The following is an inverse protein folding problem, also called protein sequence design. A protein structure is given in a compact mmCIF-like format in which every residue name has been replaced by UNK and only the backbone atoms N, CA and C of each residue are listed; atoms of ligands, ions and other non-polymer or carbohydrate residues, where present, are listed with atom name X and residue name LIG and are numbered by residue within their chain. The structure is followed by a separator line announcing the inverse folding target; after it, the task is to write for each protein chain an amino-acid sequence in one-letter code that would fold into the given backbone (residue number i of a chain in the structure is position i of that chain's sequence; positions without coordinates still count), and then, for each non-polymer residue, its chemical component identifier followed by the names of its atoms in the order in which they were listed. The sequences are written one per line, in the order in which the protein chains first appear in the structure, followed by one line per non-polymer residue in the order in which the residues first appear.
data_IF_187788479708
#
_entry.id   IF_187788479708
#
_cell.length_a   1.000
_cell.length_b   1.000
_cell.length_c   1.000
_cell.angle_alpha   90.00
_cell.angle_beta   90.00
_cell.angle_gamma   90.00
#
_symmetry.space_group_name_H-M   'P 1'
#
loop_
_entity.id
_entity.type
_entity.pdbx_description
1 polymer ?
#
# COMPACT_ATOMS: atom_id res chain seq x y z
N UNK A 1 25.24 -7.30 4.71
CA UNK A 1 23.96 -7.25 5.12
C UNK A 1 23.58 -7.76 5.98
N UNK A 2 22.56 -7.56 7.13
CA UNK A 2 21.48 -8.38 8.05
C UNK A 2 20.52 -8.51 7.48
N UNK A 3 20.36 -10.11 7.69
CA UNK A 3 19.13 -10.54 7.05
C UNK A 3 17.58 -9.33 7.79
N UNK A 4 16.56 -9.17 7.07
CA UNK A 4 15.49 -8.19 7.70
C UNK A 4 14.19 -9.51 6.85
N UNK A 5 13.50 -9.77 8.27
CA UNK A 5 12.48 -10.70 8.48
C UNK A 5 11.10 -9.99 8.79
N UNK A 6 10.00 -10.51 7.42
CA UNK A 6 8.95 -9.73 8.41
C UNK A 6 8.11 -11.02 8.98
N UNK A 7 7.79 -10.48 10.31
CA UNK A 7 7.05 -11.26 11.26
C UNK A 7 5.91 -11.27 11.39
N UNK A 8 5.29 -10.05 11.15
CA UNK A 8 3.81 -10.03 11.15
C UNK A 8 3.23 -8.72 10.32
N UNK A 9 1.87 -8.89 10.17
CA UNK A 9 1.21 -8.00 8.86
C UNK A 9 -0.26 -8.16 9.34
N UNK A 10 -0.88 -6.83 9.11
CA UNK A 10 -2.06 -6.28 9.50
C UNK A 10 -2.39 -5.54 8.07
N UNK A 11 -4.13 -5.57 7.74
CA UNK A 11 -4.23 -4.66 6.77
C UNK A 11 -5.84 -3.90 6.71
N UNK A 12 -6.47 -2.84 6.75
CA UNK A 12 -7.89 -2.54 6.98
C UNK A 12 -7.80 -2.26 5.24
N UNK A 13 -9.16 -2.71 4.82
CA UNK A 13 -9.28 -2.43 3.18
C UNK A 13 -10.84 -2.41 2.76
N UNK A 14 -12.09 -1.61 1.84
CA UNK A 14 -12.89 -2.11 1.94
C UNK A 14 -13.17 -3.20 1.92
N UNK A 15 -12.53 -4.28 1.92
CA UNK A 15 -13.43 -5.66 1.79
C UNK A 15 -12.74 -6.70 2.82
N UNK A 16 -12.25 -5.93 4.18
CA UNK A 16 -12.46 -6.06 5.62
C UNK A 16 -11.71 -5.14 6.22
N UNK A 17 -11.75 -5.45 7.91
CA UNK A 17 -11.20 -4.46 9.11
C UNK A 17 -10.00 -5.57 9.28
N UNK A 18 -9.17 -6.75 8.88
CA UNK A 18 -8.55 -7.31 8.96
C UNK A 18 -7.67 -7.94 7.70
N UNK A 19 -6.71 -8.74 7.65
CA UNK A 19 -5.93 -9.53 6.44
C UNK A 19 -6.47 -10.66 6.53
N UNK A 20 -7.64 -11.87 7.08
CA UNK A 20 -7.96 -12.60 6.75
C UNK A 20 -9.32 -11.96 5.91
N UNK A 21 -10.15 -11.87 6.46
CA UNK A 21 -11.44 -11.06 5.69
C UNK A 21 -10.69 -10.34 4.15
N UNK A 22 -10.27 -9.35 4.30
CA UNK A 22 -9.61 -8.63 3.05
C UNK A 22 -8.57 -10.32 2.05
N UNK A 23 -7.95 -10.98 2.65
CA UNK A 23 -7.47 -12.14 1.45
C UNK A 23 -8.51 -12.90 0.98
N UNK A 24 -9.54 -13.40 2.19
CA UNK A 24 -10.88 -14.23 1.23
C UNK A 24 -11.89 -13.83 0.77
N UNK A 25 -11.59 -12.20 0.87
CA UNK A 25 -12.76 -11.43 0.05
C UNK A 25 -11.91 -11.67 -1.77
N UNK A 26 -10.69 -11.07 -1.46
CA UNK A 26 -10.01 -11.10 -2.88
C UNK A 26 -10.02 -12.29 -3.79
N UNK A 27 -9.47 -13.57 -2.68
CA UNK A 27 -9.42 -14.84 -3.10
C UNK A 27 -10.60 -15.46 -3.95
N UNK A 28 -11.82 -14.68 -3.10
CA UNK A 28 -13.18 -15.00 -4.56
C UNK A 28 -13.21 -14.08 -5.64
N UNK A 29 -12.17 -13.64 -6.00
CA UNK A 29 -12.14 -12.31 -6.81
C UNK A 29 -13.73 -11.30 -6.52
N UNK A 30 -13.97 -10.99 -5.35
CA UNK A 30 -14.53 -9.54 -5.03
C UNK A 30 -13.99 -8.67 -5.38
N UNK A 31 -14.64 -7.69 -5.66
CA UNK A 31 -14.33 -5.86 -5.54
C UNK A 31 -15.03 -5.30 -4.67
N UNK A 32 -14.21 -4.57 -3.57
CA UNK A 32 -15.31 -3.77 -2.35
C UNK A 32 -15.40 -2.17 -2.99
N UNK A 33 -15.67 -2.08 -4.25
CA UNK A 33 -15.83 -0.79 -4.64
C UNK A 33 -17.11 -0.56 -5.12
N UNK A 34 -17.41 0.52 -4.15
CA UNK A 34 -19.41 0.61 -4.54
C UNK A 34 -19.33 2.06 -4.56
N UNK A 35 -21.02 2.30 -4.41
CA UNK A 35 -21.18 3.90 -4.38
C UNK A 35 -20.84 4.65 -2.91
N UNK A 36 -20.55 5.63 -2.60
CA UNK A 36 -19.56 6.42 -1.33
C UNK A 36 -20.77 6.37 -0.65
N UNK A 37 -20.69 6.17 0.96
CA UNK A 37 -21.91 6.41 1.73
C UNK A 37 -21.80 7.08 3.01
N UNK A 38 -22.55 8.20 3.53
CA UNK A 38 -22.22 8.86 4.85
C UNK A 38 -21.11 10.44 4.29
N UNK A 39 -20.76 10.33 2.97
CA UNK A 39 -20.05 12.11 2.71
C UNK A 39 -21.01 12.43 1.14
N UNK A 40 -20.75 13.88 1.56
CA UNK A 40 -21.37 14.52 0.34
C UNK A 40 -20.73 14.28 -1.08
N UNK A 41 -21.19 13.76 -1.73
CA UNK A 41 -20.03 13.72 -2.75
C UNK A 41 -21.35 14.45 -4.01
N UNK A 42 -22.13 15.25 -3.93
CA UNK A 42 -22.94 15.95 -4.88
C UNK A 42 -22.19 16.62 -5.73
N UNK A 43 -22.61 16.77 -6.94
CA UNK A 43 -21.86 17.58 -7.95
C UNK A 43 -20.36 16.90 -8.23
N UNK A 44 -20.10 15.73 -7.41
CA UNK A 44 -18.60 14.53 -8.18
C UNK A 44 -19.25 14.11 -9.72
N UNK A 45 -18.66 13.97 -10.67
CA UNK A 45 -18.81 12.79 -11.55
C UNK A 45 -18.77 11.62 -11.12
N UNK A 46 -17.78 11.48 -10.10
CA UNK A 46 -17.44 9.85 -9.47
C UNK A 46 -18.03 10.01 -7.90
N UNK A 47 -18.57 9.21 -7.87
CA UNK A 47 -19.31 9.03 -6.70
C UNK A 47 -19.56 7.60 -5.59
N UNK A 48 -18.43 7.04 -6.24
CA UNK A 48 -17.95 5.64 -6.14
C UNK A 48 -16.34 5.29 -5.83
N UNK A 49 -16.24 4.56 -4.47
CA UNK A 49 -14.47 3.90 -4.22
C UNK A 49 -14.66 2.93 -3.30
N UNK A 50 -13.34 2.58 -3.31
CA UNK A 50 -12.89 1.26 -2.06
C UNK A 50 -12.89 1.96 -0.88
N UNK A 51 -14.62 2.07 -0.43
CA UNK A 51 -14.56 3.08 1.00
C UNK A 51 -14.35 1.61 2.36
N UNK A 52 -13.93 1.69 3.34
CA UNK A 52 -14.01 1.11 4.33
C UNK A 52 -15.14 1.15 5.07
N UNK A 53 -15.93 0.15 5.41
CA UNK A 53 -17.56 0.51 5.86
C UNK A 53 -17.76 -0.35 6.85
N UNK A 54 -18.16 -0.14 7.99
CA UNK A 54 -18.53 -0.59 9.45
C UNK A 54 -17.48 -1.24 10.03
N UNK A 55 -16.57 -0.33 10.32
CA UNK A 55 -14.68 0.30 11.13
C UNK A 55 -14.93 0.48 12.33
N UNK A 56 -14.92 0.03 13.30
CA UNK A 56 -14.51 0.79 14.54
C UNK A 56 -12.98 1.37 15.30
N UNK A 57 -12.85 2.17 15.50
CA UNK A 57 -11.70 2.25 15.83
C UNK A 57 -11.34 1.76 16.79
N UNK A 58 -9.79 1.50 16.71
CA UNK A 58 -9.47 1.56 18.30
C UNK A 58 -9.82 2.30 19.44
N UNK A 59 -9.50 1.81 20.91
CA UNK A 59 -10.44 2.80 21.90
C UNK A 59 -9.34 3.83 22.13
N UNK A 60 -10.16 5.10 22.28
CA UNK A 60 -8.89 6.83 22.16
C UNK A 60 -8.68 7.01 21.37
N UNK A 61 -9.26 6.37 20.29
CA UNK A 61 -9.07 7.08 18.59
C UNK A 61 -9.91 7.24 18.16
N UNK A 62 -11.19 7.44 18.43
CA UNK A 62 -12.55 7.69 18.03
C UNK A 62 -12.41 8.88 17.26
N UNK A 63 -11.64 10.11 17.98
CA UNK A 63 -11.63 11.66 17.19
C UNK A 63 -10.40 11.39 16.56
N UNK A 64 -9.56 10.43 16.26
CA UNK A 64 -8.48 11.05 15.31
C UNK A 64 -8.75 10.95 13.94
N UNK A 65 -8.00 11.48 12.97
CA UNK A 65 -8.11 11.49 11.57
C UNK A 65 -8.57 9.72 11.05
N UNK A 66 -9.20 9.77 10.25
CA UNK A 66 -9.60 7.98 9.79
C UNK A 66 -8.35 7.25 9.59
N UNK A 67 -7.48 8.05 8.41
CA UNK A 67 -5.81 6.87 8.47
C UNK A 67 -5.21 6.91 9.80
N UNK A 68 -5.43 7.53 10.82
CA UNK A 68 -4.40 7.72 12.11
C UNK A 68 -5.17 5.73 12.68
N UNK A 69 -6.26 6.21 12.49
CA UNK A 69 -7.49 4.78 13.02
C UNK A 69 -6.87 3.50 12.45
N UNK A 70 -6.75 3.74 10.66
CA UNK A 70 -6.24 2.23 10.39
C UNK A 70 -5.15 1.82 10.76
N UNK A 71 -4.40 3.00 10.45
CA UNK A 71 -2.95 2.47 10.65
C UNK A 71 -2.72 2.19 12.10
N UNK A 72 -3.40 2.55 13.17
CA UNK A 72 -3.34 1.87 14.73
C UNK A 72 -4.09 0.87 14.30
N UNK A 73 -4.77 0.20 14.13
CA UNK A 73 -5.59 -0.82 13.88
C UNK A 73 -5.07 -2.34 13.24
N UNK A 74 -4.40 -1.75 12.27
CA UNK A 74 -3.21 -2.43 11.15
C UNK A 74 -1.87 -2.89 12.15
N UNK A 75 -1.87 -1.67 13.05
CA UNK A 75 -0.23 -2.01 13.55
C UNK A 75 -1.10 -3.47 14.75
N UNK A 76 -2.06 -3.14 15.48
CA UNK A 76 -2.25 -4.15 16.40
C UNK A 76 -2.54 -5.30 15.73
N UNK A 77 -2.84 -5.34 14.52
CA UNK A 77 -3.07 -6.61 14.37
C UNK A 77 -1.92 -7.52 13.57
N UNK A 78 -0.79 -6.72 13.38
CA UNK A 78 0.68 -6.88 13.10
C UNK A 78 1.28 -7.70 14.13
N UNK A 79 1.01 -6.72 15.12
CA UNK A 79 2.02 -7.17 16.51
C UNK A 79 1.24 -8.69 16.63
N UNK A 80 -0.24 -8.86 16.86
CA UNK A 80 -0.85 -10.14 16.99
C UNK A 80 -0.35 -11.64 15.93
N UNK A 81 -0.01 -11.13 14.90
CA UNK A 81 0.01 -12.17 14.10
C UNK A 81 1.58 -12.04 13.94
N UNK A 82 2.78 -10.92 14.73
CA UNK A 82 3.82 -11.49 15.26
C UNK A 82 4.10 -12.02 16.33
N UNK A 83 2.64 -12.19 17.51
CA UNK A 83 3.14 -12.31 18.62
C UNK A 83 3.59 -11.98 19.62
N UNK A 84 4.07 -10.37 19.22
CA UNK A 84 4.85 -8.92 20.11
C UNK A 84 3.27 -8.84 21.15
N UNK A 85 4.01 -8.45 22.51
CA UNK A 85 2.96 -7.23 23.09
C UNK A 85 3.78 -6.20 23.07
N UNK A 86 3.47 -4.72 24.25
CA UNK A 86 3.88 -3.71 24.36
C UNK A 86 5.54 -3.68 25.38
N UNK A 87 5.28 -5.19 25.48
CA UNK A 87 7.11 -5.31 26.69
C UNK A 87 7.68 -5.77 25.81
N UNK A 88 7.60 -6.58 25.01
CA UNK A 88 8.57 -6.52 23.82
C UNK A 88 9.02 -5.57 23.35
N UNK A 89 8.17 -4.55 22.83
CA UNK A 89 8.72 -3.33 22.40
C UNK A 89 9.42 -2.15 23.34
N UNK A 90 8.86 -2.41 24.37
CA UNK A 90 9.60 -1.49 25.67
C UNK A 90 11.06 -1.98 25.95
N UNK A 91 11.02 -3.36 25.91
CA UNK A 91 13.06 -4.46 26.28
C UNK A 91 13.76 -4.19 25.27
N UNK A 92 13.51 -3.71 23.92
CA UNK A 92 13.85 -3.15 22.69
C UNK A 92 14.68 -1.60 22.64
N UNK A 93 13.59 -0.91 24.00
CA UNK A 93 14.71 0.46 23.91
C UNK A 93 14.23 1.46 22.42
N UNK A 94 15.54 1.71 22.34
CA UNK A 94 15.91 2.45 20.73
C UNK A 94 16.18 1.62 19.76
N UNK A 95 16.00 0.28 20.07
CA UNK A 95 15.87 -0.65 18.84
C UNK A 95 14.71 -1.14 18.30
N UNK A 96 13.45 -0.34 19.04
CA UNK A 96 12.23 -0.40 18.79
C UNK A 96 11.52 1.11 17.88
N UNK A 97 11.92 0.76 16.45
CA UNK A 97 11.23 2.02 15.56
C UNK A 97 9.80 2.01 14.92
N UNK A 98 9.42 3.38 14.12
CA UNK A 98 8.09 3.32 13.30
C UNK A 98 8.80 4.29 12.48
N UNK A 99 8.26 3.26 11.68
CA UNK A 99 8.32 4.26 9.63
C UNK A 99 7.07 3.89 9.48
N UNK A 100 5.94 4.76 9.09
CA UNK A 100 4.36 4.96 8.96
C UNK A 100 3.98 5.95 8.09
N UNK A 101 4.23 5.86 6.55
CA UNK A 101 3.91 7.03 5.99
C UNK A 101 2.35 7.69 5.60
N UNK A 102 2.03 8.30 5.26
CA UNK A 102 0.95 9.15 4.68
C UNK A 102 1.00 9.88 3.55
N UNK A 103 0.21 9.44 2.39
CA UNK A 103 0.63 10.76 1.22
C UNK A 103 0.09 12.06 1.29
N UNK A 104 -0.47 11.92 2.69
CA UNK A 104 -1.34 13.73 2.34
C UNK A 104 -1.63 14.04 4.21
N UNK A 105 -0.99 13.13 4.88
CA UNK A 105 -1.38 13.30 6.49
C UNK A 105 -3.32 13.61 6.52
N UNK A 106 -3.65 13.91 7.32
CA UNK A 106 -5.11 13.99 8.12
C UNK A 106 -6.27 14.62 7.55
N UNK A 107 -6.12 14.44 6.07
CA UNK A 107 -7.16 15.38 5.31
C UNK A 107 -8.38 15.19 5.25
N UNK A 108 -9.27 14.50 6.16
CA UNK A 108 -10.65 14.26 6.58
C UNK A 108 -10.84 15.10 7.86
N UNK A 109 -9.83 15.21 8.70
CA UNK A 109 -9.88 16.22 9.67
C UNK A 109 -9.87 17.82 9.26
N UNK A 110 -8.56 17.66 8.47
CA UNK A 110 -7.73 19.29 7.99
C UNK A 110 -9.58 19.72 6.89
N UNK A 111 -10.34 18.75 6.68
CA UNK A 111 -11.36 19.34 5.94
C UNK A 111 -12.44 20.12 7.04
N UNK A 112 -12.62 18.89 8.12
CA UNK A 112 -13.53 19.48 9.15
C UNK A 112 -12.96 20.85 10.22
N UNK A 113 -12.05 20.98 10.69
CA UNK A 113 -10.90 22.19 11.09
C UNK A 113 -11.06 23.28 10.04
N UNK A 114 -10.99 22.88 8.96
CA UNK A 114 -11.17 24.05 7.63
C UNK A 114 -12.63 25.06 7.52
N UNK A 115 -13.46 24.06 7.54
CA UNK A 115 -15.08 23.95 8.00
C UNK A 115 -14.96 24.54 9.27
N UNK A 116 -14.83 24.28 10.57
CA UNK A 116 -15.24 24.81 11.70
C UNK A 116 -14.57 26.85 11.61
N UNK A 117 -13.39 26.52 11.16
CA UNK A 117 -13.08 28.17 10.57
C UNK A 117 -13.69 28.57 10.41
N UNK A 118 -14.49 28.49 8.98
CA UNK A 118 -14.78 29.54 8.09
C UNK A 118 -16.21 29.92 9.01
N UNK A 119 -16.87 28.88 9.74
CA UNK A 119 -18.37 29.50 10.92
C UNK A 119 -17.83 30.06 11.94
N UNK A 120 -17.01 29.79 12.26
CA UNK A 120 -16.70 30.54 13.65
C UNK A 120 -15.93 31.75 13.39
N UNK A 121 -15.93 32.25 12.61
CA UNK A 121 -14.38 33.35 12.47
C UNK A 121 -13.17 33.04 13.01
N UNK A 122 -12.43 34.28 12.69
CA UNK A 122 -11.02 34.53 13.23
C UNK A 122 -11.10 34.18 14.66
N UNK A 123 -11.64 34.32 15.34
CA UNK A 123 -11.65 34.19 17.19
C UNK A 123 -10.97 32.87 17.63
N UNK A 124 -9.41 32.42 17.13
CA UNK A 124 -9.06 31.14 18.06
C UNK A 124 -9.15 31.51 19.34
N UNK A 125 -9.97 30.69 20.27
CA UNK A 125 -10.04 30.54 21.61
C UNK A 125 -9.16 29.18 22.17
N UNK A 126 -8.80 29.03 23.42
CA UNK A 126 -8.35 28.01 23.49
C UNK A 126 -9.40 26.75 23.58
N UNK A 127 -10.58 27.18 23.35
CA UNK A 127 -11.58 25.79 23.33
C UNK A 127 -12.04 25.70 21.97
N UNK A 128 -10.90 26.08 20.75
CA UNK A 128 -11.41 25.97 19.61
C UNK A 128 -10.54 24.98 19.20
N UNK A 129 -11.38 23.85 18.37
CA UNK A 129 -10.57 22.68 17.64
C UNK A 129 -9.21 22.89 16.76
N UNK A 130 -8.85 24.24 16.61
CA UNK A 130 -7.70 24.76 15.66
C UNK A 130 -6.62 24.41 16.57
N UNK A 131 -6.17 24.18 17.50
CA UNK A 131 -5.63 24.02 18.79
C UNK A 131 -4.61 22.51 18.03
N UNK A 132 -5.85 21.55 17.60
CA UNK A 132 -5.23 20.46 17.31
C UNK A 132 -5.07 20.33 15.83
N UNK A 133 -4.63 21.27 15.14
CA UNK A 133 -3.89 20.87 13.78
C UNK A 133 -2.93 20.12 13.95
N UNK A 134 -2.17 20.55 15.04
CA UNK A 134 -0.50 20.48 14.68
C UNK A 134 -0.67 18.53 15.15
N UNK A 135 -1.35 18.22 16.20
CA UNK A 135 -1.39 17.03 16.48
C UNK A 135 -2.53 15.80 15.70
N UNK A 136 -3.34 16.49 14.39
CA UNK A 136 -4.35 15.42 13.57
C UNK A 136 -4.11 15.53 12.60
N UNK A 137 -3.33 16.67 11.85
CA UNK A 137 -3.26 17.26 10.26
C UNK A 137 -1.95 16.51 9.60
N UNK A 138 -0.64 16.87 10.23
CA UNK A 138 0.90 16.75 9.39
C UNK A 138 0.52 15.02 9.04
N UNK A 139 1.34 14.93 8.16
CA UNK A 139 1.23 13.33 7.86
C UNK A 139 2.15 12.45 8.67
N UNK A 140 3.26 13.23 9.63
CA UNK A 140 3.71 12.19 10.94
C UNK A 140 2.71 11.73 11.67
N UNK A 141 1.54 12.17 11.87
CA UNK A 141 0.46 12.15 12.65
C UNK A 141 -0.05 10.71 12.63
N UNK A 142 -0.13 9.94 11.93
CA UNK A 142 0.20 8.11 12.27
C UNK A 142 1.00 7.36 12.83
N UNK A 143 2.50 7.87 12.73
CA UNK A 143 3.55 7.41 13.06
C UNK A 143 3.77 7.95 14.88
N UNK A 144 3.51 9.22 15.01
CA UNK A 144 3.22 10.11 16.29
C UNK A 144 2.45 9.19 16.76
N UNK A 145 1.23 8.88 16.70
CA UNK A 145 0.41 8.17 17.63
C UNK A 145 0.69 7.12 17.56
N UNK A 146 1.34 6.13 17.10
CA UNK A 146 1.58 4.51 17.39
C UNK A 146 2.85 4.69 18.01
N UNK A 147 3.90 5.57 18.01
CA UNK A 147 5.22 5.42 18.75
C UNK A 147 4.75 5.59 20.15
N UNK A 148 3.50 6.71 20.16
CA UNK A 148 3.08 7.44 21.76
C UNK A 148 2.38 5.92 22.63
N UNK A 149 1.53 5.35 21.93
CA UNK A 149 0.58 4.13 22.46
C UNK A 149 1.35 3.63 22.90
N UNK A 150 2.03 3.20 21.60
CA UNK A 150 3.52 1.35 22.30
C UNK A 150 4.69 1.85 22.64
N UNK A 151 4.95 3.55 23.36
CA UNK A 151 6.01 4.12 24.39
C UNK A 151 7.05 3.62 23.37
N UNK A 152 7.41 3.55 21.98
CA UNK A 152 8.47 3.42 21.34
C UNK A 152 9.24 4.56 21.45
N UNK A 153 10.84 4.24 21.75
CA UNK A 153 11.53 5.17 21.55
C UNK A 153 12.72 5.30 20.27
N UNK A 154 12.72 4.38 19.76
CA UNK A 154 13.70 4.52 18.74
C UNK A 154 13.30 5.31 17.61
N UNK A 155 14.28 4.99 16.58
CA UNK A 155 13.47 6.27 15.64
C UNK A 155 12.79 6.22 14.62
N UNK A 156 11.47 7.70 14.30
CA UNK A 156 10.79 7.56 13.72
C UNK A 156 9.93 8.42 12.70
N UNK A 157 9.64 7.87 11.32
CA UNK A 157 9.75 8.28 10.57
C UNK A 157 8.27 8.38 9.60
N UNK A 158 8.37 9.58 8.66
CA UNK A 158 7.16 9.20 7.97
C UNK A 158 7.43 9.95 6.23
N UNK A 159 7.95 8.83 5.71
CA UNK A 159 8.02 9.06 4.26
C UNK A 159 6.73 9.29 3.95
N UNK A 160 7.04 10.19 2.45
CA UNK A 160 5.75 10.64 1.73
C UNK A 160 6.51 10.61 0.17
N UNK A 161 5.36 9.36 -0.54
CA UNK A 161 6.13 9.63 -2.28
C UNK A 161 5.07 8.98 -2.66
N UNK A 162 4.10 9.96 -2.54
CA UNK A 162 2.46 9.83 -3.32
C UNK A 162 2.35 8.21 -3.13
N UNK A 163 1.92 7.61 -4.32
CA UNK A 163 1.53 6.27 -4.31
C UNK A 163 2.68 4.89 -4.02
N UNK A 164 3.66 5.31 -4.00
CA UNK A 164 4.77 4.87 -3.86
C UNK A 164 4.87 4.75 -1.79
N UNK A 165 4.63 5.56 -1.00
CA UNK A 165 4.55 6.09 0.10
C UNK A 165 4.87 4.45 0.96
N UNK A 166 3.76 3.69 0.70
CA UNK A 166 3.92 2.44 1.65
C UNK A 166 4.92 0.93 1.23
N UNK A 167 5.25 1.56 0.23
CA UNK A 167 6.40 0.51 -0.17
C UNK A 167 8.07 1.19 0.38
N UNK A 168 8.06 2.36 0.03
CA UNK A 168 9.27 3.33 0.78
C UNK A 168 9.01 3.00 2.15
N UNK A 169 8.12 3.58 3.13
CA UNK A 169 8.11 3.38 4.23
C UNK A 169 8.99 1.88 4.87
N UNK A 170 8.39 0.71 3.99
CA UNK A 170 8.70 -0.30 4.40
C UNK A 170 10.69 -0.97 3.80
N UNK A 171 10.71 -0.30 2.51
CA UNK A 171 11.98 0.27 2.48
C UNK A 171 13.32 0.37 3.02
N UNK A 172 12.51 1.77 3.99
CA UNK A 172 13.20 2.62 4.78
C UNK A 172 13.33 1.84 6.24
N UNK A 173 12.35 1.13 6.60
CA UNK A 173 12.42 0.23 8.30
C UNK A 173 13.34 -1.15 7.77
N UNK A 174 13.50 -1.72 6.52
CA UNK A 174 14.52 -2.84 6.53
C UNK A 174 16.31 -2.00 6.08
N UNK A 175 16.33 -1.05 5.63
CA UNK A 175 17.63 0.27 5.91
C UNK A 175 17.88 0.23 7.51
N UNK A 176 17.07 0.60 8.14
CA UNK A 176 17.01 0.87 9.68
C UNK A 176 17.54 -0.25 10.02
N UNK A 177 16.86 -1.65 9.48
CA UNK A 177 17.84 -2.93 10.05
C UNK A 177 19.16 -3.28 9.86
N UNK A 178 19.13 -3.14 8.65
CA UNK A 178 20.28 -3.66 7.58
C UNK A 178 21.26 -2.67 7.96
N UNK A 179 21.08 -0.94 8.75
CA UNK A 179 22.19 -0.25 9.27
C UNK A 179 22.59 -0.52 11.07
N UNK A 180 22.25 -1.73 11.46
CA UNK A 180 21.73 -1.92 12.32
C UNK A 180 21.57 -0.45 13.49
N UNK A 181 20.40 0.51 13.11
CA UNK A 181 19.92 1.44 14.05
C UNK A 181 18.18 1.32 14.59
N UNK A 182 18.06 -0.71 14.08
CA UNK A 182 16.42 -1.19 15.16
C UNK A 182 16.70 -2.37 14.30
N UNK A 183 16.67 -2.90 15.82
CA UNK A 183 15.91 -4.67 15.71
C UNK A 183 14.83 -4.97 15.06
N UNK A 184 14.02 -4.20 15.46
CA UNK A 184 12.08 -4.19 14.87
C UNK A 184 11.92 -2.92 14.71
N UNK A 185 11.01 -2.68 13.94
CA UNK A 185 10.82 -1.94 13.07
C UNK A 185 9.07 -2.11 12.71
N UNK A 186 7.94 -1.16 13.37
CA UNK A 186 6.91 -1.12 12.85
C UNK A 186 6.42 -0.23 11.89
N UNK A 187 6.11 -0.37 10.61
CA UNK A 187 6.19 -0.12 9.07
C UNK A 187 4.79 -0.15 8.44
N UNK A 188 5.03 0.81 7.76
CA UNK A 188 4.11 0.78 6.59
C UNK A 188 3.23 2.16 6.20
N UNK A 189 1.97 2.12 5.54
CA UNK A 189 1.36 3.72 5.67
C UNK A 189 -0.07 3.37 5.43
N UNK A 190 -0.64 4.39 5.76
CA UNK A 190 -2.02 4.60 5.59
C UNK A 190 -2.53 5.93 5.10
N UNK A 191 -3.77 5.60 4.88
CA UNK A 191 -4.33 6.98 3.88
C UNK A 191 -5.85 6.90 3.69
N UNK A 192 -6.53 8.00 4.22
CA UNK A 192 -8.19 7.97 3.95
C UNK A 192 -8.28 9.54 3.25
N UNK A 193 -8.42 9.07 1.77
CA UNK A 193 -8.24 10.15 1.26
C UNK A 193 -9.66 10.24 -0.03
N UNK A 194 -11.41 9.52 0.75
CA UNK A 194 -12.42 9.59 -0.08
C UNK A 194 -13.04 10.91 0.72
N UNK A 195 -12.67 12.15 -0.29
CA UNK A 195 -13.70 13.35 -0.23
C UNK A 195 -13.58 13.93 -1.01
N UNK A 196 -15.01 15.22 -1.08
CA UNK A 196 -15.23 15.81 -2.71
C UNK A 196 -14.31 16.28 -3.24
N UNK A 197 -13.11 17.12 -2.09
CA UNK A 197 -11.99 17.31 -2.88
C UNK A 197 -11.22 16.70 -4.31
N UNK A 198 -10.64 15.72 -3.40
CA UNK A 198 -9.84 14.47 -3.91
C UNK A 198 -10.49 14.00 -5.01
N UNK A 199 -11.84 13.44 -5.02
CA UNK A 199 -12.55 12.62 -5.96
C UNK A 199 -12.49 14.20 -7.32
N UNK A 200 -12.58 15.20 -6.88
CA UNK A 200 -12.65 15.74 -8.04
C UNK A 200 -11.77 16.43 -8.47
N UNK A 201 -10.48 16.84 -7.79
CA UNK A 201 -9.03 16.80 -8.02
C UNK A 201 -8.39 15.42 -8.77
N UNK A 202 -9.00 14.34 -8.85
CA UNK A 202 -8.30 13.18 -9.88
C UNK A 202 -9.44 12.90 -10.91
N UNK A 203 -10.51 12.88 -10.49
CA UNK A 203 -11.61 13.48 -11.86
C UNK A 203 -10.81 14.76 -12.96
N UNK A 204 -10.45 15.20 -12.51
CA UNK A 204 -9.97 16.79 -13.23
C UNK A 204 -8.77 16.02 -13.99
N UNK A 205 -8.12 15.41 -13.63
CA UNK A 205 -6.83 14.94 -14.11
C UNK A 205 -6.72 13.73 -15.22
N UNK A 206 -8.17 13.17 -15.62
CA UNK A 206 -8.85 12.21 -16.25
C UNK A 206 -8.20 10.74 -15.58
N UNK A 207 -7.75 10.58 -14.47
CA UNK A 207 -7.31 8.95 -13.49
C UNK A 207 -8.24 8.45 -13.05
N UNK A 208 -9.38 8.58 -12.87
CA UNK A 208 -10.22 8.32 -12.48
C UNK A 208 -11.20 7.41 -13.23
N UNK A 209 -11.49 6.10 -12.70
CA UNK A 209 -12.47 4.60 -13.63
C UNK A 209 -13.83 5.85 -13.43
N UNK A 210 -14.25 5.03 -14.93
CA UNK A 210 -15.58 5.46 -15.17
C UNK A 210 -16.20 4.15 -14.69
N UNK A 211 -17.83 4.26 -14.34
CA UNK A 211 -18.60 3.34 -13.98
C UNK A 211 -18.73 2.00 -15.20
N UNK A 212 -18.78 0.93 -14.84
CA UNK A 212 -18.25 -0.13 -16.40
C UNK A 212 -19.98 -0.51 -16.49
N UNK A 213 -20.14 -0.21 -17.72
CA UNK A 213 -21.42 -0.08 -18.30
C UNK A 213 -22.42 -1.89 -17.87
N UNK A 214 -21.60 -3.00 -17.35
CA UNK A 214 -22.63 -4.09 -16.94
C UNK A 214 -22.44 -3.86 -15.73
N UNK A 215 -20.96 -3.88 -15.27
CA UNK A 215 -21.32 -3.98 -13.51
C UNK A 215 -21.08 -2.93 -12.89
N UNK A 216 -21.28 -1.86 -13.29
CA UNK A 216 -21.23 -0.48 -12.72
C UNK A 216 -20.05 -0.25 -11.99
N UNK A 217 -20.08 0.61 -10.35
CA UNK A 217 -19.02 0.97 -9.98
C UNK A 217 -18.09 -0.36 -9.32
N UNK A 218 -18.86 -1.49 -9.19
CA UNK A 218 -18.09 -2.73 -8.87
C UNK A 218 -17.04 -3.41 -9.83
N UNK A 219 -17.24 -3.15 -10.79
CA UNK A 219 -16.14 -3.25 -12.07
C UNK A 219 -15.16 -2.23 -12.90
N UNK A 220 -15.35 -1.03 -12.45
CA UNK A 220 -14.80 0.27 -12.88
C UNK A 220 -13.31 0.06 -12.93
N UNK A 221 -12.70 -0.37 -11.68
CA UNK A 221 -10.86 -0.35 -11.53
C UNK A 221 -10.96 -2.13 -11.97
N UNK A 222 -9.96 -1.78 -13.43
CA UNK A 222 -9.79 -3.34 -14.37
C UNK A 222 -8.43 -3.21 -14.49
N UNK A 223 -7.76 -3.74 -13.74
CA UNK A 223 -6.03 -3.79 -13.91
C UNK A 223 -5.81 -3.79 -15.28
N UNK A 224 -4.76 -3.92 -16.31
CA UNK A 224 -4.30 -3.86 -17.19
C UNK A 224 -5.66 -4.96 -18.43
N UNK A 225 -6.42 -4.56 -18.36
CA UNK A 225 -8.09 -4.87 -18.78
C UNK A 225 -8.20 -3.59 -20.13
N UNK A 226 -8.64 -4.42 -21.14
CA UNK A 226 -8.71 -3.44 -22.42
C UNK A 226 -9.47 -2.21 -22.34
N UNK A 227 -10.50 -2.73 -21.42
CA UNK A 227 -11.95 -1.52 -20.92
C UNK A 227 -11.31 -0.83 -19.70
N UNK A 228 -10.23 -0.54 -19.33
CA UNK A 228 -9.54 0.33 -18.47
C UNK A 228 -9.66 1.52 -18.58
N UNK A 229 -10.30 2.45 -17.57
CA UNK A 229 -10.34 3.55 -18.13
C UNK A 229 -9.43 4.33 -16.64
N UNK A 230 -9.53 3.81 -15.42
CA UNK A 230 -8.74 4.33 -14.51
C UNK A 230 -8.54 3.43 -13.67
N UNK A 231 -8.47 4.27 -11.89
CA UNK A 231 -8.44 3.96 -10.37
C UNK A 231 -9.46 4.10 -9.97
N UNK A 232 -10.65 3.56 -9.52
CA UNK A 232 -11.17 3.99 -8.14
C UNK A 232 -10.49 3.85 -6.80
N UNK A 233 -10.68 5.50 -6.19
CA UNK A 233 -10.14 5.92 -4.71
C UNK A 233 -10.26 4.86 -3.98
N UNK A 234 -9.16 4.39 -3.07
CA UNK A 234 -9.39 3.26 -1.98
C UNK A 234 -9.19 4.14 -0.94
N UNK A 235 -9.31 3.55 0.47
CA UNK A 235 -8.88 3.91 1.83
C UNK A 235 -8.50 2.83 2.29
N UNK A 236 -8.00 3.05 3.30
CA UNK A 236 -7.12 1.66 4.46
C UNK A 236 -5.81 1.90 5.05
N UNK A 237 -5.06 0.82 5.14
CA UNK A 237 -3.72 0.94 5.58
C UNK A 237 -3.16 -0.79 5.82
N UNK A 238 -2.13 -0.76 5.29
CA UNK A 238 -1.04 -1.90 5.28
C UNK A 238 -0.06 -1.98 6.72
N UNK A 239 0.02 -2.75 7.29
CA UNK A 239 1.39 -3.01 7.96
C UNK A 239 2.16 -3.85 8.23
N UNK A 240 3.36 -3.62 8.39
CA UNK A 240 4.05 -4.95 8.76
C UNK A 240 5.30 -4.72 10.12
N UNK A 241 5.72 -6.01 10.48
CA UNK A 241 6.48 -5.75 11.69
C UNK A 241 7.70 -6.55 10.63
N UNK A 242 8.73 -5.53 10.59
CA UNK A 242 10.21 -5.72 10.36
C UNK A 242 11.43 -6.35 11.27
N UNK A 243 12.05 -7.54 11.37
CA UNK A 243 12.84 -7.51 12.50
C UNK A 243 14.19 -7.85 11.61
N UNK A 244 15.52 -7.84 12.73
CA UNK A 244 16.77 -8.77 11.93
C UNK A 244 16.69 -10.08 12.69
N UNK A 245 17.80 -10.67 12.36
CA UNK A 245 17.91 -12.39 12.19
C UNK A 245 17.83 -12.28 13.88
N UNK A 246 18.63 -11.62 14.79
CA UNK A 246 19.00 -11.81 15.91
C UNK A 246 17.75 -11.60 16.83
N UNK A 247 16.95 -10.08 16.78
CA UNK A 247 15.80 -10.51 17.09
C UNK A 247 14.73 -11.20 17.33
N UNK A 248 14.85 -12.17 15.81
CA UNK A 248 13.90 -13.19 15.45
C UNK A 248 14.30 -14.01 16.75
N UNK A 249 15.39 -14.27 16.26
CA UNK A 249 16.23 -15.70 16.91
C UNK A 249 15.93 -15.32 18.60
N UNK A 250 16.26 -14.29 19.48
CA UNK A 250 16.39 -14.28 20.38
C UNK A 250 15.04 -14.33 21.25
N UNK A 251 13.61 -14.48 20.59
CA UNK A 251 12.39 -14.27 20.82
C UNK A 251 11.39 -15.62 20.19
N UNK A 252 12.05 -16.21 19.47
CA UNK A 252 11.72 -17.80 19.01
C UNK A 252 10.74 -17.23 18.40
N UNK A 253 10.96 -15.96 17.65
CA UNK A 253 9.93 -15.60 16.46
C UNK A 253 9.76 -16.12 14.91
N UNK A 254 8.98 -16.22 14.10
CA UNK A 254 8.17 -16.99 13.21
C UNK A 254 8.49 -15.60 12.28
N UNK A 255 9.08 -16.33 11.45
CA UNK A 255 9.27 -15.04 9.87
C UNK A 255 8.37 -15.38 9.11
N UNK A 256 7.66 -14.88 8.57
CA UNK A 256 5.99 -15.29 7.74
C UNK A 256 7.65 -14.59 6.02
N UNK A 257 8.15 -13.94 5.72
CA UNK A 257 8.76 -14.07 4.01
C UNK A 257 10.53 -12.84 5.28
N UNK A 258 11.14 -13.14 3.79
CA UNK A 258 12.46 -12.25 3.94
C UNK A 258 12.55 -11.24 2.96
N UNK A 259 12.85 -9.71 3.73
CA UNK A 259 12.95 -9.00 2.73
C UNK A 259 14.33 -9.15 1.94
N UNK A 260 14.11 -9.67 0.87
CA UNK A 260 15.64 -10.10 -0.07
C UNK A 260 16.30 -9.21 -0.60
N UNK A 261 15.70 -8.21 -1.25
CA UNK A 261 16.37 -6.72 -1.77
C UNK A 261 15.38 -5.41 -2.17
N UNK A 262 16.23 -4.46 -2.23
CA UNK A 262 14.80 -3.00 -2.85
C UNK A 262 15.50 -2.26 -3.65
N UNK A 263 15.25 -1.75 -4.72
CA UNK A 263 15.60 -0.55 -5.47
C UNK A 263 14.63 0.48 -5.27
N UNK A 264 15.24 1.74 -5.25
CA UNK A 264 14.25 2.90 -5.68
C UNK A 264 14.63 3.72 -6.83
N UNK A 265 13.82 4.14 -7.63
CA UNK A 265 14.25 5.24 -8.36
C UNK A 265 13.73 6.19 -9.09
N UNK A 266 13.99 7.18 -9.68
CA UNK A 266 12.48 8.33 -10.70
C UNK A 266 12.67 8.22 -12.12
N UNK A 267 11.41 8.40 -12.10
CA UNK A 267 10.93 8.68 -13.59
C UNK A 267 11.36 10.38 -13.70
N UNK A 268 11.78 10.74 -14.44
CA UNK A 268 11.79 12.45 -14.63
C UNK A 268 10.48 12.92 -15.80
N UNK A 269 9.59 11.94 -16.23
CA UNK A 269 8.80 12.36 -17.32
C UNK A 269 7.77 13.42 -17.60
N UNK A 270 7.64 13.52 -15.60
CA UNK A 270 6.45 14.85 -15.43
C UNK A 270 6.06 14.47 -14.42
N UNK A 271 5.14 15.26 -13.79
CA UNK A 271 4.63 14.73 -12.46
C UNK A 271 3.40 13.54 -12.38
N UNK A 272 2.44 13.11 -13.80
CA UNK A 272 1.80 12.07 -13.94
C UNK A 272 2.51 11.23 -15.48
N UNK A 273 3.28 11.52 -16.20
CA UNK A 273 4.20 10.98 -17.20
C UNK A 273 4.66 9.98 -16.37
N UNK A 274 4.50 8.96 -17.56
CA UNK A 274 5.65 7.67 -17.24
C UNK A 274 6.44 7.27 -18.96
N UNK A 275 7.75 7.57 -18.99
CA UNK A 275 8.81 7.10 -20.23
C UNK A 275 7.99 6.16 -20.87
N UNK A 276 7.90 6.25 -22.09
CA UNK A 276 7.29 5.74 -23.25
C UNK A 276 7.90 4.37 -23.31
N UNK A 277 9.21 4.38 -23.19
CA UNK A 277 10.04 2.94 -22.98
C UNK A 277 10.31 2.35 -22.00
N UNK A 278 9.53 3.18 -21.14
CA UNK A 278 9.74 1.86 -19.59
C UNK A 278 11.01 1.83 -19.05
N UNK A 279 12.02 2.55 -19.63
CA UNK A 279 13.32 2.00 -19.00
C UNK A 279 13.25 2.42 -17.47
N UNK A 280 12.78 4.09 -17.12
CA UNK A 280 13.19 4.27 -15.44
C UNK A 280 11.86 2.72 -14.45
N UNK A 281 11.36 1.96 -15.08
CA UNK A 281 10.70 0.79 -14.04
C UNK A 281 11.51 -0.29 -14.57
N UNK A 282 12.19 -0.44 -15.29
CA UNK A 282 12.65 -1.79 -15.90
C UNK A 282 14.46 -1.70 -15.34
N UNK A 283 14.44 -0.38 -15.23
CA UNK A 283 15.89 -0.03 -14.18
C UNK A 283 15.85 -0.48 -12.39
N UNK A 284 15.21 0.05 -12.23
CA UNK A 284 14.90 -0.18 -10.45
C UNK A 284 14.27 -2.03 -10.34
N UNK A 285 13.51 -2.52 -11.05
CA UNK A 285 13.16 -3.63 -11.31
C UNK A 285 14.31 -4.93 -11.30
N UNK A 286 15.55 -4.39 -12.29
CA UNK A 286 17.05 -4.99 -12.87
C UNK A 286 17.83 -4.51 -11.65
N UNK A 287 17.84 -3.57 -11.28
CA UNK A 287 18.64 -3.08 -9.78
C UNK A 287 18.12 -4.21 -8.44
N UNK A 288 16.87 -4.23 -8.64
CA UNK A 288 16.61 -4.98 -7.08
C UNK A 288 16.98 -6.21 -7.57
N UNK A 289 17.36 -6.90 -8.73
CA UNK A 289 17.44 -8.20 -8.93
C UNK A 289 18.99 -8.59 -8.80
N UNK A 290 19.64 -7.58 -9.40
CA UNK A 290 20.90 -7.93 -9.09
C UNK A 290 21.16 -7.51 -7.75
N UNK A 291 20.90 -6.95 -6.85
CA UNK A 291 20.77 -6.58 -5.21
C UNK A 291 21.10 -8.42 -4.52
N UNK A 292 19.66 -8.64 -5.26
CA UNK A 292 19.19 -10.13 -4.65
C UNK A 292 20.09 -11.27 -4.91
N UNK A 293 21.03 -10.86 -6.18
CA UNK A 293 21.99 -12.13 -6.52
C UNK A 293 20.51 -13.04 -7.29
N UNK A 294 19.38 -12.88 -7.83
CA UNK A 294 18.33 -13.15 -8.76
C UNK A 294 17.98 -12.71 -10.10
N UNK A 295 18.04 -13.81 -10.90
CA UNK A 295 17.33 -13.53 -12.23
C UNK A 295 16.28 -13.18 -12.50
N UNK A 296 15.51 -12.84 -13.94
CA UNK A 296 14.20 -12.58 -13.74
C UNK A 296 13.33 -14.40 -14.19
N UNK A 297 13.89 -15.26 -14.11
CA UNK A 297 13.12 -16.64 -13.83
C UNK A 297 12.86 -17.52 -12.52
N UNK A 298 13.91 -16.20 -11.82
CA UNK A 298 13.49 -16.56 -9.89
C UNK A 298 12.57 -15.88 -9.76
N UNK A 299 12.19 -15.24 -10.24
CA UNK A 299 10.69 -14.32 -9.70
C UNK A 299 9.77 -15.11 -10.35
N UNK A 300 8.53 -15.50 -9.28
CA UNK A 300 7.44 -16.57 -9.17
C UNK A 300 6.22 -15.90 -9.52
N UNK A 301 6.28 -14.41 -8.85
CA UNK A 301 4.85 -13.24 -9.07
C UNK A 301 5.70 -12.03 -9.06
N UNK A 302 5.00 -11.22 -9.80
CA UNK A 302 4.85 -9.70 -9.64
C UNK A 302 3.36 -9.57 -8.91
N UNK A 303 3.74 -8.65 -8.01
CA UNK A 303 2.44 -7.94 -7.81
C UNK A 303 2.88 -6.29 -8.19
N UNK A 304 1.73 -6.17 -9.04
CA UNK A 304 2.24 -5.14 -10.05
C UNK A 304 1.31 -3.52 -9.20
N UNK A 305 1.65 -2.43 -9.78
CA UNK A 305 1.39 -1.35 -9.25
C UNK A 305 -0.06 -1.08 -9.98
N UNK A 306 0.13 -0.98 -11.57
CA UNK A 306 -1.26 -1.57 -11.84
C UNK A 306 -2.67 -0.64 -11.81
N UNK A 307 -2.44 0.54 -12.14
CA UNK A 307 -3.54 1.23 -11.90
C UNK A 307 -5.05 1.35 -12.64
N UNK A 308 -4.94 0.58 -13.36
CA UNK A 308 -5.96 0.31 -14.75
C UNK A 308 -6.17 1.92 -15.13
N UNK A 309 -5.14 2.93 -15.46
CA UNK A 309 -4.72 3.91 -16.53
C UNK A 309 -4.22 3.06 -17.85
N UNK A 310 -4.63 3.54 -18.62
CA UNK A 310 -3.88 3.69 -20.13
C UNK A 310 -2.45 3.44 -20.11
N UNK A 311 -1.96 4.43 -19.47
CA UNK A 311 -0.13 5.10 -19.47
C UNK A 311 0.22 3.95 -18.81
N UNK A 312 -0.24 3.82 -17.09
CA UNK A 312 0.47 3.28 -16.47
C UNK A 312 0.77 1.71 -16.67
N UNK A 313 -0.84 1.09 -16.82
CA UNK A 313 -0.70 -0.13 -17.20
C UNK A 313 0.25 -0.95 -18.52
N UNK A 314 0.09 0.13 -19.58
CA UNK A 314 0.85 0.09 -20.56
C UNK A 314 2.28 0.20 -20.66
N UNK A 315 2.79 0.81 -19.40
CA UNK A 315 4.47 1.33 -19.55
C UNK A 315 4.52 -0.14 -18.30
N UNK A 316 4.12 -0.36 -17.47
CA UNK A 316 4.20 -2.02 -16.17
C UNK A 316 4.09 -3.07 -17.58
N UNK A 317 3.40 -3.24 -18.21
CA UNK A 317 3.29 -4.36 -19.45
C UNK A 317 4.61 -4.24 -20.24
N UNK A 318 4.78 -3.24 -20.78
CA UNK A 318 6.42 -3.05 -21.82
C UNK A 318 7.27 -3.56 -20.92
N UNK A 319 7.27 -3.07 -19.45
CA UNK A 319 8.52 -3.44 -18.70
C UNK A 319 8.48 -4.96 -17.90
N UNK A 320 7.68 -5.28 -17.66
CA UNK A 320 7.64 -6.91 -17.71
C UNK A 320 7.85 -7.77 -18.84
N UNK A 321 7.49 -7.51 -20.32
CA UNK A 321 7.88 -8.05 -21.40
C UNK A 321 9.12 -7.65 -21.66
N UNK A 322 9.35 -6.69 -21.43
CA UNK A 322 11.12 -6.69 -21.66
C UNK A 322 12.49 -7.50 -20.65
N UNK A 323 11.62 -7.24 -19.43
CA UNK A 323 12.02 -7.84 -17.99
C UNK A 323 12.52 -9.19 -18.19
N UNK A 324 11.63 -10.49 -19.09
CA UNK A 324 11.48 -11.51 -19.15
C UNK A 324 12.58 -12.69 -19.99
N UNK A 325 13.79 -13.29 -19.91
CA UNK A 325 14.67 -13.81 -20.71
C UNK A 325 14.21 -14.45 -21.77
N UNK A 326 14.32 -14.25 -22.74
CA UNK A 326 14.13 -15.14 -24.17
C UNK A 326 13.62 -15.93 -23.51
N UNK A 327 13.08 -17.05 -24.19
CA UNK A 327 12.87 -18.52 -23.59
C UNK A 327 12.26 -18.74 -21.90
N UNK A 328 12.38 -18.10 -21.90
CA UNK A 328 11.94 -18.38 -20.16
C UNK A 328 10.35 -17.80 -19.89
N UNK A 329 10.19 -18.73 -18.46
CA UNK A 329 8.67 -19.00 -17.94
C UNK A 329 8.51 -17.02 -17.75
N UNK A 330 7.00 -16.79 -18.03
CA UNK A 330 7.50 -15.06 -17.40
C UNK A 330 6.30 -15.32 -16.46
N UNK A 331 6.84 -14.46 -15.22
CA UNK A 331 6.54 -14.84 -13.88
C UNK A 331 4.89 -14.39 -14.25
N UNK A 332 4.13 -15.14 -13.01
CA UNK A 332 2.37 -14.59 -12.94
C UNK A 332 2.64 -13.12 -12.56
N UNK A 333 1.63 -12.60 -12.70
CA UNK A 333 1.48 -11.42 -12.49
C UNK A 333 -0.15 -10.83 -12.63
N UNK A 334 -0.56 -10.13 -11.19
CA UNK A 334 -1.49 -10.06 -9.99
C UNK A 334 -1.78 -8.74 -9.99
N UNK A 335 -2.84 -8.19 -10.15
CA UNK A 335 -2.73 -6.07 -9.45
C UNK A 335 -4.14 -6.12 -8.88
N UNK A 336 -4.05 -6.17 -7.75
CA UNK A 336 -5.20 -5.87 -6.38
C UNK A 336 -6.17 -4.65 -6.39
N UNK A 337 -5.53 -3.65 -7.04
CA UNK A 337 -6.28 -2.10 -7.36
C UNK A 337 -7.40 -2.67 -7.50
N UNK A 338 -7.82 -3.72 -8.54
CA UNK A 338 -9.68 -4.20 -8.76
C UNK A 338 -10.03 -4.46 -7.57
N UNK A 339 -9.95 -5.22 -6.72
CA UNK A 339 -10.38 -5.49 -5.50
C UNK A 339 -10.77 -4.68 -4.58
N UNK A 340 -9.49 -3.69 -4.22
CA UNK A 340 -9.44 -2.80 -3.02
C UNK A 340 -9.81 -1.45 -3.37
N UNK A 341 -9.74 -0.93 -4.68
CA UNK A 341 -9.54 0.26 -5.09
C UNK A 341 -8.04 0.78 -4.75
N UNK A 342 -7.77 1.97 -5.52
CA UNK A 342 -6.32 2.77 -5.29
C UNK A 342 -6.42 3.38 -3.70
N UNK A 343 -5.71 2.78 -2.71
CA UNK A 343 -5.38 2.97 -1.61
C UNK A 343 -4.10 4.23 -1.11
N UNK A 344 -3.97 4.89 -2.20
CA UNK A 344 -3.08 5.98 -2.73
C UNK A 344 -1.67 5.53 -1.85
N UNK A 345 -1.10 6.46 -1.17
CA UNK A 345 -0.07 6.01 0.17
C UNK A 345 0.06 4.65 0.38
N UNK A 346 -1.17 4.71 1.18
CA UNK A 346 -1.32 3.04 1.41
C UNK A 346 -1.30 1.90 0.62
N UNK A 347 -1.68 2.07 -0.54
CA UNK A 347 -1.78 0.84 -1.68
C UNK A 347 0.05 -0.78 -1.60
N UNK A 348 0.50 0.49 -1.61
CA UNK A 348 2.01 -0.34 -1.43
C UNK A 348 2.37 -1.14 -0.44
N UNK A 349 2.21 -1.10 0.45
CA UNK A 349 2.35 -1.81 2.09
C UNK A 349 1.19 -2.90 2.45
N UNK A 350 -0.06 -2.38 1.73
CA UNK A 350 -1.52 -3.32 1.63
C UNK A 350 -1.39 -4.45 1.06
N UNK A 351 -0.56 -4.05 -0.30
CA UNK A 351 -0.39 -5.37 -1.26
C UNK A 351 1.32 -5.58 -0.90
N UNK A 352 1.77 -5.37 -0.28
CA UNK A 352 3.26 -6.00 0.51
C UNK A 352 2.67 -7.24 1.33
N UNK A 353 2.09 -6.38 2.48
CA UNK A 353 1.22 -7.05 3.17
C UNK A 353 0.28 -8.97 2.74
N UNK A 354 -0.57 -8.32 1.57
CA UNK A 354 -0.82 -9.67 0.64
C UNK A 354 0.15 -10.23 0.26
N UNK A 355 0.85 -9.35 -0.26
CA UNK A 355 2.16 -10.26 -1.02
C UNK A 355 3.09 -11.62 0.10
N UNK A 356 3.29 -10.74 1.48
CA UNK A 356 3.55 -11.97 2.17
C UNK A 356 2.54 -12.96 2.31
N UNK A 357 1.27 -12.44 2.52
CA UNK A 357 0.19 -13.95 2.67
C UNK A 357 0.11 -14.77 2.00
N UNK A 358 0.84 -14.47 0.28
CA UNK A 358 0.51 -15.21 -1.29
C UNK A 358 1.95 -15.76 -0.54
N UNK A 359 2.67 -16.06 -0.79
CA UNK A 359 4.58 -16.91 0.32
C UNK A 359 3.84 -17.65 1.33
N UNK A 360 3.45 -17.13 1.99
CA UNK A 360 2.73 -18.13 3.56
C UNK A 360 1.99 -19.41 3.04
N UNK A 361 0.99 -18.74 2.16
CA UNK A 361 -0.16 -19.56 2.02
C UNK A 361 0.45 -20.69 0.39
N UNK A 362 1.25 -19.87 -0.17
CA UNK A 362 1.34 -20.63 -1.31
C UNK A 362 0.05 -20.30 -2.63
N UNK A 363 -0.64 -19.58 -2.41
CA UNK A 363 -1.41 -19.02 -3.52
C UNK A 363 -1.02 -17.77 -4.13
N UNK A 364 -1.68 -17.57 -5.33
CA UNK A 364 -1.61 -16.38 -6.13
C UNK A 364 -2.98 -16.01 -5.68
N UNK A 365 -3.09 -14.70 -5.44
CA UNK A 365 -4.31 -13.83 -5.64
C UNK A 365 -4.60 -13.50 -6.98
N UNK A 366 -5.97 -13.27 -7.34
CA UNK A 366 -6.30 -12.50 -8.61
C UNK A 366 -6.45 -11.54 -8.99
N UNK A 367 -6.55 -10.83 -10.40
CA UNK A 367 -6.55 -9.69 -10.72
C UNK A 367 -8.06 -9.35 -11.09
N UNK A 368 -9.12 -8.89 -9.83
CA UNK A 368 -10.11 -8.53 -10.30
C UNK A 368 -10.37 -8.13 -11.47
N UNK A 369 -11.52 -8.03 -12.20
CA UNK A 369 -12.50 -7.28 -12.88
C UNK A 369 -11.35 -7.49 -14.00
N UNK A 370 -10.62 -8.21 -14.60
CA UNK A 370 -9.49 -8.42 -15.98
C UNK A 370 -9.99 -9.68 -16.36
N UNK A 371 -10.75 -9.20 -17.55
CA UNK A 371 -11.17 -10.19 -18.93
C UNK A 371 -10.91 -10.34 -20.05
N UNK A 372 -9.94 -9.09 -20.65
CA UNK A 372 -9.09 -9.19 -21.87
C UNK A 372 -8.31 -8.53 -22.18
N UNK A 373 -6.95 -8.73 -22.49
CA UNK A 373 -5.91 -7.65 -22.50
C UNK A 373 -5.99 -6.92 -24.06
N UNK A 374 -5.44 -5.51 -24.14
CA UNK A 374 -5.96 -5.26 -25.71
C UNK A 374 -4.04 -4.90 -26.29
N UNK A 375 -3.50 -4.78 -27.01
CA UNK A 375 -2.37 -4.41 -27.96
C UNK A 375 -1.56 -4.20 -26.64
N UNK A 376 -1.53 -2.82 -25.74
CA UNK A 376 -0.52 -2.67 -24.96
C UNK A 376 -0.58 -3.34 -23.45
N UNK A 377 -1.20 -4.60 -23.41
CA UNK A 377 -1.18 -5.28 -22.04
C UNK A 377 -1.04 -6.56 -22.70
N UNK A 378 -1.01 -6.85 -23.63
CA UNK A 378 -0.87 -8.14 -24.40
C UNK A 378 0.73 -8.94 -23.80
N UNK A 379 0.62 -10.18 -23.52
CA UNK A 379 2.05 -11.24 -23.32
C UNK A 379 2.70 -10.77 -21.98
N UNK A 380 1.74 -10.69 -21.22
CA UNK A 380 2.12 -10.99 -19.63
C UNK A 380 1.12 -11.85 -18.97
N UNK A 381 1.39 -12.69 -17.99
CA UNK A 381 0.68 -13.81 -17.64
C UNK A 381 -0.10 -13.58 -16.32
N UNK A 382 -1.66 -12.69 -16.82
CA UNK A 382 -2.32 -12.18 -15.81
C UNK A 382 -3.19 -13.30 -14.86
N UNK A 383 -2.77 -13.01 -14.07
CA UNK A 383 -3.66 -14.51 -12.98
C UNK A 383 -4.76 -14.04 -12.47
N UNK A 384 -5.93 -14.57 -13.19
CA UNK A 384 -7.73 -14.44 -13.06
C UNK A 384 -8.61 -15.14 -12.28
N UNK A 385 -7.70 -16.04 -11.94
CA UNK A 385 -8.32 -16.91 -10.16
C UNK A 385 -7.10 -17.06 -9.60
N UNK A 386 -7.62 -17.32 -8.43
CA UNK A 386 -7.08 -17.99 -7.10
C UNK A 386 -6.66 -18.96 -7.37
N UNK A 387 -4.97 -19.02 -7.50
CA UNK A 387 -4.12 -20.54 -7.95
C UNK A 387 -3.47 -20.62 -6.86
N UNK A 388 -2.80 -22.19 -6.21
CA UNK A 388 -1.60 -23.03 -5.78
C UNK A 388 -0.83 -22.65 -6.81
N UNK A 389 0.04 -22.61 -6.00
CA UNK A 389 1.83 -22.23 -6.57
C UNK A 389 2.96 -22.91 -5.83
N UNK A 390 3.82 -22.78 -6.36
CA UNK A 390 5.09 -22.80 -5.54
C UNK A 390 5.86 -22.02 -5.68
N UNK A 391 5.66 -20.83 -4.22
CA UNK A 391 6.05 -19.30 -4.66
C UNK A 391 7.32 -19.80 -3.80
N UNK A 392 8.30 -19.15 -4.34
CA UNK A 392 9.90 -18.62 -3.33
C UNK A 392 9.98 -17.29 -3.52
N UNK A 393 9.88 -15.99 -4.67
CA UNK A 393 9.88 -15.09 -4.90
C UNK A 393 9.28 -14.04 -5.22
N UNK A 394 8.39 -13.10 -4.70
CA UNK A 394 7.29 -12.07 -5.33
C UNK A 394 8.42 -10.80 -5.57
N UNK A 395 8.31 -10.18 -6.51
CA UNK A 395 8.33 -8.94 -7.37
C UNK A 395 7.54 -7.88 -7.02
N UNK A 396 7.37 -6.83 -6.01
CA UNK A 396 6.63 -5.98 -6.05
C UNK A 396 6.71 -4.56 -6.53
N UNK A 397 6.01 -4.25 -7.09
CA UNK A 397 6.34 -2.89 -7.72
C UNK A 397 5.54 -1.92 -7.29
N UNK A 398 5.78 -0.70 -6.85
CA UNK A 398 4.81 0.60 -7.05
C UNK A 398 5.31 1.74 -7.71
N UNK A 399 4.56 2.63 -8.19
CA UNK A 399 4.88 3.81 -8.88
C UNK A 399 3.98 4.83 -8.29
N UNK A 400 4.94 6.26 -7.93
CA UNK A 400 4.00 7.29 -7.52
C UNK A 400 3.98 8.58 -8.10
N UNK A 401 2.90 9.10 -8.58
CA UNK A 401 3.20 10.80 -8.82
C UNK A 401 4.54 11.46 -8.92
N UNK A 402 4.95 12.25 -9.73
CA UNK A 402 5.98 12.98 -9.12
C UNK A 402 7.46 12.03 -9.43
N UNK A 403 7.21 10.81 -10.23
CA UNK A 403 8.26 9.90 -10.82
C UNK A 403 8.69 8.97 -9.58
N UNK A 404 7.94 8.59 -8.22
CA UNK A 404 8.39 7.73 -7.38
C UNK A 404 8.67 6.52 -8.42
N UNK A 405 9.71 5.45 -8.28
CA UNK A 405 9.77 4.07 -8.78
C UNK A 405 10.10 3.73 -7.43
N UNK A 406 9.46 2.27 -7.11
CA UNK A 406 10.10 1.47 -5.75
C UNK A 406 9.97 -0.22 -5.75
N UNK A 407 10.68 -1.02 -5.26
CA UNK A 407 10.45 -2.36 -6.19
C UNK A 407 11.44 -3.03 -4.78
N UNK A 408 10.49 -3.85 -4.09
CA UNK A 408 10.90 -4.84 -3.38
C UNK A 408 10.69 -6.43 -3.64
N UNK A 409 11.87 -7.08 -3.13
CA UNK A 409 11.89 -8.72 -3.46
C UNK A 409 11.56 -9.46 -2.24
N UNK A 410 10.24 -10.13 -2.08
CA UNK A 410 10.12 -10.64 -1.09
C UNK A 410 10.12 -12.40 -1.36
N UNK A 411 10.98 -12.67 -0.14
CA UNK A 411 11.66 -14.45 -0.41
C UNK A 411 10.65 -15.27 0.71
N UNK A 412 10.59 -16.45 0.63
CA UNK A 412 10.55 -17.63 1.82
C UNK A 412 11.39 -17.12 2.77
N UNK A 413 11.38 -17.29 3.79
CA UNK A 413 11.98 -17.42 5.28
C UNK A 413 13.18 -18.30 4.77
#
# INVERSE_FOLDING_TARGET
MHDVYVTGVGAITCLGADMRSTWSAIERGRSGIHSVEGIDVRGCRIDFAGQVRGFLPPAGLEDADRGVQFAAAAVEEAMRTARLGPDDLRRLGTGAAVVVGSSKGGVLRFAALHKHWLHAGTGVTETSPLHEFWSSVPPSTAADTIAGRLRIRGARFCPVAACATGTVSVIRAAQLINDGCAELVLCGAADASIHPLWLGAFDRMGVLARPHPNDGPVGACRPFDAERTGFAIGEGAGMLILESARSVRKRDGLPLARIRSWALGADPSGLTGLDATAEPVLCVIRTSLDRAGLRSADIDVITAHATATRSNDAAEALAYRRFVATGSRPPAVTALKGAIGHMLGAAGSAELALSVEMLRRQQILPTANHARADNDTTGIHIIRHAQGSQLRHILKLSLGFGGHIAAIILSRP
#
